data_IF_017367965674
#
_entry.id   IF_017367965674
#
_cell.length_a   1.000
_cell.length_b   1.000
_cell.length_c   1.000
_cell.angle_alpha   90.00
_cell.angle_beta   90.00
_cell.angle_gamma   90.00
#
_symmetry.space_group_name_H-M   'P 1'
#
loop_
_entity.id
_entity.type
_entity.pdbx_description
1 polymer ?
#
# COMPACT_ATOMS: atom_id res chain seq x y z
N UNK A 1 10.35 -27.59 27.09
CA UNK A 1 8.47 -27.27 26.84
C UNK A 1 8.76 -26.12 25.69
N UNK A 2 8.09 -26.44 24.36
CA UNK A 2 8.29 -25.30 23.65
C UNK A 2 6.71 -24.36 23.01
N UNK A 3 7.18 -23.15 23.93
CA UNK A 3 5.73 -22.56 24.23
C UNK A 3 5.40 -21.96 23.04
N UNK A 4 5.99 -21.69 21.65
CA UNK A 4 5.90 -21.29 20.37
C UNK A 4 5.85 -21.96 19.30
N UNK A 5 4.76 -21.41 18.82
CA UNK A 5 4.07 -22.38 17.29
C UNK A 5 5.15 -22.25 16.09
N UNK A 6 5.53 -23.38 15.35
CA UNK A 6 6.30 -23.29 14.46
C UNK A 6 6.39 -22.19 13.22
N UNK A 7 5.05 -21.22 13.17
CA UNK A 7 4.74 -20.31 12.36
C UNK A 7 5.53 -19.21 12.55
N UNK A 8 5.36 -19.16 13.85
CA UNK A 8 5.61 -17.55 15.14
C UNK A 8 7.62 -17.82 14.56
N UNK A 9 7.85 -19.00 15.16
CA UNK A 9 9.55 -18.97 14.87
C UNK A 9 9.98 -18.64 13.45
N UNK A 10 9.32 -18.77 12.28
CA UNK A 10 9.80 -18.06 11.21
C UNK A 10 9.61 -17.03 10.86
N UNK A 11 8.96 -15.77 11.88
CA UNK A 11 8.58 -14.66 11.76
C UNK A 11 10.13 -13.77 11.65
N UNK A 12 10.95 -13.17 10.84
CA UNK A 12 11.91 -11.90 10.59
C UNK A 12 11.27 -11.09 10.77
N UNK A 13 12.45 -10.21 11.64
CA UNK A 13 11.83 -8.31 11.46
C UNK A 13 12.45 -8.37 10.39
N UNK A 14 11.28 -7.55 9.77
CA UNK A 14 11.35 -7.18 8.50
C UNK A 14 12.42 -5.91 7.72
N UNK A 15 13.43 -5.94 6.98
CA UNK A 15 14.58 -5.47 6.94
C UNK A 15 13.97 -3.82 6.55
N UNK A 16 13.09 -3.20 6.31
CA UNK A 16 12.30 -2.13 7.38
C UNK A 16 12.64 -1.23 7.83
N UNK A 17 12.31 -2.07 9.07
CA UNK A 17 12.19 -1.91 10.50
C UNK A 17 13.68 -2.23 11.01
N UNK A 18 14.80 -2.64 10.45
CA UNK A 18 16.15 -3.09 11.11
C UNK A 18 16.45 -1.92 10.10
N UNK A 19 16.32 -1.38 9.24
CA UNK A 19 17.22 -0.37 8.82
C UNK A 19 16.59 1.14 9.97
N UNK A 20 15.64 1.29 9.82
CA UNK A 20 14.87 2.24 10.91
C UNK A 20 15.77 1.75 12.35
N UNK A 21 15.27 0.51 13.56
CA UNK A 21 16.29 1.29 14.29
C UNK A 21 17.84 1.45 14.60
N UNK A 22 18.13 1.10 13.05
CA UNK A 22 19.89 1.50 13.03
C UNK A 22 19.53 3.19 13.07
N UNK A 23 19.17 3.67 12.22
CA UNK A 23 19.02 5.00 11.79
C UNK A 23 18.51 5.64 13.33
N UNK A 24 17.99 5.82 13.88
CA UNK A 24 17.27 5.84 15.20
C UNK A 24 18.34 5.95 16.02
N UNK A 25 19.39 5.14 16.30
CA UNK A 25 20.93 5.37 16.96
C UNK A 25 21.86 6.42 16.36
N UNK A 26 21.17 7.16 15.54
CA UNK A 26 22.05 7.96 14.68
C UNK A 26 21.68 9.47 14.87
N UNK A 27 22.55 10.50 14.23
CA UNK A 27 22.29 12.04 14.52
C UNK A 27 22.40 12.35 12.99
N UNK A 28 21.26 13.41 13.07
CA UNK A 28 21.49 13.78 11.20
C UNK A 28 21.27 13.77 10.48
N UNK A 29 20.33 11.79 10.26
CA UNK A 29 20.06 11.28 9.52
C UNK A 29 18.76 12.13 8.63
N UNK A 30 18.74 11.54 7.02
CA UNK A 30 17.40 11.89 6.51
C UNK A 30 16.53 10.55 6.41
N UNK A 31 15.36 10.61 6.37
CA UNK A 31 15.02 9.15 5.85
C UNK A 31 14.18 9.24 5.15
N UNK A 32 13.92 9.06 4.14
CA UNK A 32 13.51 8.59 2.95
C UNK A 32 12.86 7.02 2.67
N UNK A 33 12.63 6.56 4.10
CA UNK A 33 12.25 4.95 4.16
C UNK A 33 10.89 5.01 4.26
N UNK A 34 10.51 5.95 5.05
CA UNK A 34 9.71 5.91 5.79
C UNK A 34 8.37 6.09 4.60
N UNK A 35 7.11 4.84 4.87
CA UNK A 35 5.91 4.83 4.13
C UNK A 35 4.79 5.56 4.48
N UNK A 36 4.80 6.96 5.23
CA UNK A 36 3.84 7.33 5.55
C UNK A 36 3.56 9.06 5.46
N UNK A 37 3.13 9.79 5.37
CA UNK A 37 2.64 11.24 5.20
C UNK A 37 3.15 11.38 6.17
N UNK A 38 4.31 12.82 5.90
CA UNK A 38 4.86 13.47 7.27
C UNK A 38 4.23 14.60 7.88
N UNK A 39 3.03 14.70 7.25
CA UNK A 39 1.83 15.60 7.76
C UNK A 39 1.11 15.20 8.63
N UNK A 40 0.62 15.88 9.48
CA UNK A 40 -0.37 15.83 10.42
C UNK A 40 -1.33 15.73 10.06
N UNK A 41 -2.60 14.65 10.66
CA UNK A 41 -3.87 14.52 10.39
C UNK A 41 -4.79 15.90 9.99
N UNK A 42 -5.46 16.11 9.14
CA UNK A 42 -6.06 17.92 9.19
C UNK A 42 -6.97 17.95 10.54
N UNK A 43 -6.37 19.47 10.98
CA UNK A 43 -6.77 19.46 12.17
C UNK A 43 -8.60 19.27 12.34
N UNK A 44 -9.71 19.80 11.30
CA UNK A 44 -11.05 19.46 10.59
C UNK A 44 -11.33 18.31 11.37
N UNK A 45 -10.45 17.08 10.81
CA UNK A 45 -10.37 15.50 10.97
C UNK A 45 -10.12 15.37 12.53
N UNK A 46 -9.35 16.25 12.83
CA UNK A 46 -8.35 15.91 14.84
C UNK A 46 -9.84 16.57 15.69
N UNK A 47 -10.40 17.45 15.24
CA UNK A 47 -11.45 18.30 15.92
C UNK A 47 -13.00 17.47 16.04
N UNK A 48 -13.05 16.57 14.83
CA UNK A 48 -14.11 15.46 14.98
C UNK A 48 -14.36 14.71 15.69
N UNK A 49 -12.86 13.84 15.46
CA UNK A 49 -12.15 13.03 16.96
C UNK A 49 -12.47 13.33 18.18
N UNK A 50 -12.35 14.96 18.45
CA UNK A 50 -12.64 15.59 19.70
C UNK A 50 -14.01 15.49 20.09
N UNK A 51 -14.69 15.74 19.25
CA UNK A 51 -16.38 16.15 19.39
C UNK A 51 -17.06 15.07 19.00
N UNK A 52 -16.50 13.81 18.75
CA UNK A 52 -16.96 12.31 18.60
C UNK A 52 -16.52 11.54 20.56
N UNK A 53 -15.52 12.05 21.01
CA UNK A 53 -15.04 11.81 22.49
C UNK A 53 -16.34 12.73 23.65
N UNK A 54 -16.57 13.99 23.25
CA UNK A 54 -17.36 14.46 23.82
C UNK A 54 -19.01 14.36 24.12
N UNK A 55 -19.15 13.64 23.28
CA UNK A 55 -20.47 12.85 22.44
C UNK A 55 -20.22 11.67 23.06
N UNK A 56 -19.46 11.12 24.03
CA UNK A 56 -19.49 9.85 24.44
C UNK A 56 -19.59 8.88 23.58
N UNK A 57 -19.10 9.19 22.12
CA UNK A 57 -19.22 7.93 21.34
C UNK A 57 -17.71 7.12 21.31
N UNK A 58 -17.94 6.01 22.25
CA UNK A 58 -16.95 5.45 23.04
C UNK A 58 -17.08 4.23 23.78
N UNK A 59 -18.27 3.40 23.22
CA UNK A 59 -18.63 2.37 23.01
C UNK A 59 -18.33 1.41 21.83
N UNK A 60 -19.07 0.24 21.93
CA UNK A 60 -18.83 -0.83 20.37
C UNK A 60 -19.92 -0.46 19.26
N UNK A 61 -18.96 -0.40 18.27
CA UNK A 61 -20.43 0.16 17.05
C UNK A 61 -20.52 -1.50 16.54
N UNK A 62 -21.56 -1.47 15.75
CA UNK A 62 -21.90 -3.16 15.13
C UNK A 62 -20.49 -3.41 14.22
N UNK A 63 -20.23 -4.68 14.27
CA UNK A 63 -18.52 -5.34 14.38
C UNK A 63 -18.53 -4.69 12.37
N UNK A 64 -19.43 -4.24 11.75
CA UNK A 64 -19.28 -4.02 10.09
C UNK A 64 -19.28 -2.08 10.24
N UNK A 65 -18.91 -1.56 12.03
CA UNK A 65 -18.75 -0.53 11.43
C UNK A 65 -20.32 0.12 11.37
N UNK A 66 -19.80 1.79 12.20
CA UNK A 66 -21.62 2.41 11.74
C UNK A 66 -22.09 2.73 10.94
N UNK A 67 -23.22 2.13 10.17
CA UNK A 67 -24.04 2.78 9.05
C UNK A 67 -23.43 3.61 8.64
N UNK A 68 -24.06 4.80 8.89
CA UNK A 68 -23.54 6.21 8.84
C UNK A 68 -22.53 6.13 7.81
N UNK A 69 -21.02 5.54 8.18
CA UNK A 69 -19.56 5.38 7.77
C UNK A 69 -19.89 4.95 6.64
N UNK A 70 -20.27 3.73 6.49
CA UNK A 70 -20.22 2.59 5.11
C UNK A 70 -21.65 3.70 4.48
N UNK A 71 -22.65 4.58 4.07
CA UNK A 71 -23.20 4.55 3.33
C UNK A 71 -22.36 6.69 2.82
N UNK A 72 -21.32 7.00 3.97
CA UNK A 72 -20.88 7.87 3.66
C UNK A 72 -19.79 7.18 2.37
N UNK A 73 -19.25 5.97 2.73
CA UNK A 73 -18.10 5.43 1.83
C UNK A 73 -18.71 5.35 0.43
N UNK A 74 -19.53 4.67 0.65
CA UNK A 74 -20.49 4.11 -0.52
C UNK A 74 -20.92 5.41 -1.65
N UNK A 75 -21.17 6.75 -0.92
CA UNK A 75 -22.12 7.67 -1.54
C UNK A 75 -20.67 9.01 -2.24
N UNK A 76 -19.64 9.00 -1.29
CA UNK A 76 -18.61 9.92 -0.76
C UNK A 76 -17.23 10.03 -1.95
N UNK A 77 -17.07 8.40 -1.70
CA UNK A 77 -15.52 8.03 -2.09
C UNK A 77 -15.89 7.75 -3.73
N UNK A 78 -14.56 7.21 -4.01
CA UNK A 78 -14.36 7.02 -5.88
C UNK A 78 -15.46 5.59 -5.97
N UNK A 79 -16.23 5.12 -4.82
CA UNK A 79 -16.75 3.76 -4.81
C UNK A 79 -18.37 4.27 -5.45
N UNK A 80 -18.57 5.35 -5.76
CA UNK A 80 -19.90 5.80 -5.72
C UNK A 80 -20.65 5.49 -6.94
N UNK A 81 -19.98 4.99 -8.25
CA UNK A 81 -20.04 4.77 -9.70
C UNK A 81 -20.69 3.32 -9.38
N UNK A 82 -19.90 2.51 -8.40
CA UNK A 82 -19.96 1.13 -8.49
C UNK A 82 -21.33 0.54 -8.03
N UNK A 83 -21.88 1.31 -6.96
CA UNK A 83 -23.24 0.92 -6.70
C UNK A 83 -23.09 -0.30 -5.39
N UNK A 84 -22.39 -0.17 -4.22
CA UNK A 84 -22.01 -1.04 -3.32
C UNK A 84 -22.97 -0.67 -2.07
N UNK A 85 -23.88 -1.86 -1.54
CA UNK A 85 -24.89 -1.50 -0.80
C UNK A 85 -24.00 -1.39 0.83
N UNK A 86 -24.34 -0.16 1.38
CA UNK A 86 -23.73 -0.28 2.83
C UNK A 86 -23.97 -0.80 3.63
N UNK A 87 -24.90 -1.65 3.61
CA UNK A 87 -26.20 -2.64 4.26
C UNK A 87 -24.89 -3.89 4.84
N UNK A 88 -24.61 -4.54 3.48
CA UNK A 88 -24.51 -6.07 3.29
C UNK A 88 -23.10 -6.19 2.67
N UNK A 89 -22.20 -5.07 1.80
CA UNK A 89 -21.02 -4.80 0.48
C UNK A 89 -20.20 -3.95 1.22
N UNK A 90 -20.07 -3.59 2.30
CA UNK A 90 -18.84 -2.42 3.31
C UNK A 90 -18.85 -2.81 4.37
N UNK A 91 -17.64 -2.97 5.14
CA UNK A 91 -17.07 -3.33 6.51
C UNK A 91 -16.28 -1.99 6.49
N UNK A 92 -15.80 -1.91 7.81
CA UNK A 92 -15.17 -0.63 8.15
C UNK A 92 -13.95 -1.87 9.33
N UNK A 93 -12.59 -1.28 8.68
CA UNK A 93 -11.86 -2.43 9.44
C UNK A 93 -10.47 -1.89 10.46
N UNK A 94 -9.75 -2.29 10.63
CA UNK A 94 -8.69 -1.78 11.53
C UNK A 94 -7.38 -1.17 10.92
N UNK A 95 -7.72 -0.07 9.54
CA UNK A 95 -7.01 -0.29 8.77
C UNK A 95 -6.99 -1.16 7.77
N UNK A 96 -6.43 -1.20 6.18
CA UNK A 96 -5.79 -1.92 4.85
C UNK A 96 -4.99 -3.46 5.70
N UNK A 97 -4.31 -3.06 6.60
CA UNK A 97 -4.12 -4.34 7.54
C UNK A 97 -4.55 -5.29 8.36
N UNK A 98 -5.59 -5.07 9.07
CA UNK A 98 -7.18 -5.25 9.66
C UNK A 98 -7.54 -5.91 8.46
N UNK A 99 -7.76 -5.34 7.16
CA UNK A 99 -8.78 -5.77 6.16
C UNK A 99 -8.08 -7.21 5.40
N UNK A 100 -6.81 -6.65 5.27
CA UNK A 100 -6.09 -8.00 4.61
C UNK A 100 -6.13 -9.23 4.79
N UNK A 101 -5.68 -8.99 6.74
CA UNK A 101 -5.40 -10.15 7.96
C UNK A 101 -7.15 -11.02 8.08
N UNK A 102 -7.81 -10.59 8.25
CA UNK A 102 -9.48 -11.21 8.14
C UNK A 102 -9.81 -11.21 6.79
N UNK A 103 -9.40 -10.73 5.47
CA UNK A 103 -9.77 -11.69 4.09
C UNK A 103 -8.73 -12.64 3.92
N UNK A 104 -7.81 -12.82 3.92
CA UNK A 104 -6.97 -14.27 3.49
C UNK A 104 -7.45 -14.71 5.28
N UNK A 105 -7.71 -14.78 6.29
CA UNK A 105 -8.18 -15.83 7.16
C UNK A 105 -9.06 -16.54 6.58
N UNK A 106 -10.59 -15.61 5.83
CA UNK A 106 -11.47 -16.34 5.35
C UNK A 106 -11.50 -16.72 4.40
N UNK A 107 -10.53 -16.45 3.38
CA UNK A 107 -10.22 -17.04 1.61
C UNK A 107 -9.20 -17.99 1.69
N UNK A 108 -8.11 -18.00 2.52
CA UNK A 108 -7.30 -19.23 2.04
C UNK A 108 -6.76 -20.41 3.22
N UNK A 109 -7.02 -21.69 1.84
CA UNK A 109 -6.74 -22.97 3.22
C UNK A 109 -5.39 -23.46 2.55
N UNK A 110 -4.91 -24.57 3.14
CA UNK A 110 -3.64 -24.71 2.77
C UNK A 110 -3.50 -25.41 1.93
N UNK A 111 -2.60 -24.85 0.68
CA UNK A 111 -2.31 -25.06 -0.74
C UNK A 111 -2.86 -24.43 -1.64
N UNK A 112 -3.94 -23.24 -1.33
CA UNK A 112 -4.52 -22.14 -2.02
C UNK A 112 -3.04 -21.46 -2.09
N UNK A 113 -2.95 -20.97 -3.56
CA UNK A 113 -2.71 -19.70 -3.90
C UNK A 113 -3.09 -18.31 -4.25
N UNK A 114 -2.18 -17.49 -4.15
CA UNK A 114 -2.08 -16.18 -4.60
C UNK A 114 -1.34 -15.46 -5.59
N UNK A 115 -1.59 -14.94 -6.86
CA UNK A 115 -0.71 -14.50 -7.63
C UNK A 115 -0.52 -13.34 -7.09
N UNK A 116 0.81 -12.91 -6.87
CA UNK A 116 1.32 -11.10 -5.94
C UNK A 116 2.11 -10.77 -6.90
N UNK A 117 2.31 -9.45 -7.40
CA UNK A 117 2.79 -8.81 -8.43
C UNK A 117 4.45 -8.68 -7.24
N UNK A 118 5.66 -8.91 -8.03
CA UNK A 118 7.23 -9.02 -7.87
C UNK A 118 7.32 -7.74 -8.36
N UNK A 119 8.54 -6.50 -7.32
CA UNK A 119 8.65 -5.87 -6.49
C UNK A 119 6.89 -5.77 -5.85
N UNK A 120 6.49 -6.10 -4.61
CA UNK A 120 5.35 -5.44 -3.98
C UNK A 120 5.50 -5.37 -2.47
N UNK A 121 4.37 -4.92 -1.72
CA UNK A 121 4.41 -4.46 -0.28
C UNK A 121 4.58 -5.84 0.48
N UNK A 122 6.13 -6.04 1.07
CA UNK A 122 6.19 -7.36 1.73
C UNK A 122 5.10 -7.99 3.14
N UNK A 123 4.21 -6.84 3.47
CA UNK A 123 3.56 -7.84 4.37
C UNK A 123 2.64 -8.43 3.46
N UNK A 124 1.99 -8.48 2.27
CA UNK A 124 1.24 -9.18 1.78
C UNK A 124 1.47 -10.78 1.71
N UNK A 125 2.57 -11.24 1.33
CA UNK A 125 3.67 -12.95 1.43
C UNK A 125 3.46 -12.86 2.95
N UNK A 126 3.69 -12.19 3.53
CA UNK A 126 3.79 -12.52 5.02
C UNK A 126 2.20 -12.87 5.61
N UNK A 127 1.55 -12.18 4.81
CA UNK A 127 -0.21 -12.51 5.53
C UNK A 127 -0.63 -13.63 4.86
N UNK A 128 -0.33 -13.93 3.85
CA UNK A 128 -0.45 -15.20 3.25
C UNK A 128 -0.23 -16.31 3.78
N UNK A 129 1.04 -15.94 3.86
CA UNK A 129 1.82 -16.96 4.49
C UNK A 129 1.63 -17.74 5.91
N UNK A 130 0.85 -16.78 6.73
CA UNK A 130 0.29 -17.06 8.22
C UNK A 130 -1.03 -17.80 8.04
N UNK A 131 -1.86 -17.73 6.95
CA UNK A 131 -2.67 -18.23 6.90
C UNK A 131 -2.84 -19.32 5.96
N UNK A 132 -1.31 -20.06 6.16
CA UNK A 132 -1.56 -21.81 5.19
C UNK A 132 -1.68 -21.12 3.73
N UNK A 133 -1.17 -20.39 3.21
CA UNK A 133 -2.05 -19.92 1.58
C UNK A 133 -0.49 -20.00 1.40
N UNK A 134 -0.12 -20.04 -0.35
CA UNK A 134 1.12 -19.48 -1.25
C UNK A 134 0.95 -18.32 -2.03
N UNK A 135 1.88 -17.99 -1.65
CA UNK A 135 2.29 -16.08 -2.63
C UNK A 135 3.01 -16.45 -4.01
N UNK A 136 2.69 -16.37 -5.24
CA UNK A 136 3.10 -17.44 -6.33
C UNK A 136 3.68 -15.49 -7.01
N UNK A 137 4.95 -15.10 -7.26
CA UNK A 137 5.28 -14.09 -7.62
C UNK A 137 4.94 -13.90 -8.90
N UNK A 138 4.45 -12.83 -9.34
CA UNK A 138 4.23 -12.48 -10.92
C UNK A 138 5.58 -11.22 -11.08
N UNK A 139 6.51 -11.55 -12.13
CA UNK A 139 7.60 -10.94 -12.30
C UNK A 139 7.08 -9.61 -12.72
N UNK A 140 7.82 -7.98 -12.67
CA UNK A 140 7.82 -7.19 -13.00
C UNK A 140 8.86 -6.08 -13.60
N UNK A 141 9.45 -5.54 -14.26
CA UNK A 141 10.27 -5.15 -14.33
C UNK A 141 10.37 -3.36 -14.61
N UNK A 142 11.28 -2.45 -14.70
CA UNK A 142 11.23 -1.25 -15.10
C UNK A 142 11.10 -0.99 -16.38
N UNK A 143 11.43 -1.77 -17.39
CA UNK A 143 10.92 -1.49 -18.73
C UNK A 143 9.15 -1.65 -19.18
N UNK A 144 8.89 -2.67 -18.26
CA UNK A 144 7.13 -2.09 -18.46
C UNK A 144 6.29 -1.61 -17.23
N UNK A 145 7.59 -0.27 -16.63
CA UNK A 145 6.93 0.39 -15.82
C UNK A 145 6.40 -0.36 -14.58
N UNK A 146 7.02 -1.47 -14.46
CA UNK A 146 6.82 -2.31 -13.51
C UNK A 146 4.95 -2.77 -12.98
N UNK A 147 4.53 -2.87 -14.45
CA UNK A 147 3.17 -3.11 -14.37
C UNK A 147 2.88 -4.59 -14.52
N UNK A 148 2.11 -5.50 -13.85
CA UNK A 148 1.77 -7.13 -14.25
C UNK A 148 1.14 -7.31 -15.91
N UNK A 149 1.98 -8.26 -16.16
CA UNK A 149 1.98 -8.47 -17.72
C UNK A 149 0.70 -9.57 -17.52
N UNK A 150 -0.28 -9.69 -18.15
CA UNK A 150 -1.15 -10.40 -18.40
C UNK A 150 -0.80 -11.95 -18.89
N UNK A 151 0.05 -12.07 -19.68
CA UNK A 151 0.90 -13.19 -20.33
C UNK A 151 1.30 -14.08 -19.36
N UNK A 152 2.19 -13.02 -18.38
CA UNK A 152 3.02 -13.50 -17.44
C UNK A 152 1.73 -14.51 -16.36
N UNK A 153 1.11 -13.23 -15.91
CA UNK A 153 -0.10 -13.93 -15.13
C UNK A 153 -0.73 -15.05 -15.44
N UNK A 154 -0.96 -15.41 -16.63
CA UNK A 154 -1.89 -16.50 -16.94
C UNK A 154 -0.86 -17.81 -17.00
N UNK A 155 0.55 -17.69 -17.46
CA UNK A 155 1.09 -18.49 -16.99
C UNK A 155 1.58 -19.64 -15.63
N UNK A 156 1.43 -18.02 -15.00
CA UNK A 156 1.48 -19.13 -13.64
C UNK A 156 0.32 -19.48 -12.41
N UNK A 157 -1.15 -19.33 -13.18
CA UNK A 157 -2.19 -19.68 -12.76
C UNK A 157 -2.11 -21.55 -12.92
N UNK A 158 -2.63 -21.95 -11.75
CA UNK A 158 -2.40 -23.24 -11.69
C UNK A 158 -3.76 -23.73 -11.19
N UNK A 159 -4.22 -24.73 -11.11
CA UNK A 159 -5.69 -25.48 -10.25
C UNK A 159 -6.12 -24.74 -8.99
N UNK A 160 -5.09 -24.59 -8.09
CA UNK A 160 -4.39 -24.01 -6.54
C UNK A 160 -4.67 -22.15 -6.67
N UNK A 161 -4.66 -21.92 -7.74
CA UNK A 161 -4.63 -20.39 -7.80
C UNK A 161 -6.19 -19.79 -7.61
N UNK A 162 -6.26 -18.91 -6.39
CA UNK A 162 -8.01 -18.80 -5.92
C UNK A 162 -8.28 -17.04 -6.35
N UNK A 163 -6.77 -16.57 -6.41
CA UNK A 163 -7.01 -14.97 -6.57
C UNK A 163 -5.70 -13.92 -6.79
N UNK A 164 -5.70 -13.03 -7.86
CA UNK A 164 -4.99 -12.62 -7.95
C UNK A 164 -4.85 -10.83 -7.18
N UNK A 165 -3.73 -10.85 -6.53
CA UNK A 165 -4.01 -9.25 -5.75
C UNK A 165 -3.22 -8.06 -6.59
N UNK A 166 -4.00 -7.19 -6.42
CA UNK A 166 -3.44 -5.97 -7.30
C UNK A 166 -3.08 -4.85 -6.63
N UNK A 167 -2.20 -3.88 -6.40
CA UNK A 167 -1.86 -2.81 -5.75
C UNK A 167 -1.26 -1.50 -6.73
N UNK A 168 -2.15 -0.51 -6.70
CA UNK A 168 -2.11 0.43 -8.12
C UNK A 168 -3.22 1.55 -7.05
N UNK A 169 -2.44 2.84 -7.20
CA UNK A 169 -0.82 3.02 -7.32
C UNK A 169 0.12 2.36 -6.33
N UNK A 170 1.08 1.47 -7.16
CA UNK A 170 1.89 0.79 -6.19
C UNK A 170 3.08 0.89 -5.16
N UNK A 171 2.91 0.45 -3.84
CA UNK A 171 4.09 0.50 -3.43
C UNK A 171 5.35 -1.18 -3.78
N UNK A 172 6.24 -0.92 -3.86
CA UNK A 172 6.85 -0.03 -3.70
C UNK A 172 6.87 1.11 -5.08
N UNK A 173 7.08 0.53 -6.21
CA UNK A 173 7.31 1.03 -7.04
C UNK A 173 6.54 2.79 -8.05
N UNK A 174 5.31 3.03 -7.00
CA UNK A 174 4.82 4.11 -7.44
C UNK A 174 4.13 4.06 -8.82
N UNK A 175 3.60 3.10 -9.96
CA UNK A 175 3.80 3.12 -10.88
C UNK A 175 1.88 2.71 -10.56
N UNK A 176 1.20 3.16 -11.80
CA UNK A 176 -0.27 3.21 -11.88
C UNK A 176 -0.37 2.36 -13.00
N UNK A 177 -1.48 1.39 -12.73
CA UNK A 177 -1.44 -0.01 -13.95
C UNK A 177 -2.65 1.03 -14.93
N UNK A 178 -2.21 0.34 -15.87
CA UNK A 178 -3.18 1.48 -17.22
C UNK A 178 -4.21 0.78 -17.14
N UNK A 179 -5.41 1.43 -17.98
CA UNK A 179 -6.44 0.80 -18.28
C UNK A 179 -6.57 -0.07 -18.90
N UNK A 180 -5.63 -0.60 -20.31
CA UNK A 180 -5.37 -1.18 -20.90
C UNK A 180 -5.40 -2.60 -20.46
N UNK A 181 -4.00 -2.77 -19.39
CA UNK A 181 -3.53 -3.69 -18.86
C UNK A 181 -4.57 -3.92 -18.05
N UNK A 182 -5.21 -3.48 -17.03
CA UNK A 182 -6.54 -3.84 -16.06
C UNK A 182 -7.55 -4.30 -16.83
N UNK A 183 -7.76 -4.05 -17.69
CA UNK A 183 -9.14 -4.46 -18.79
C UNK A 183 -8.49 -6.08 -19.48
N UNK A 184 -7.54 -6.32 -19.70
CA UNK A 184 -6.80 -7.59 -20.25
C UNK A 184 -6.58 -8.86 -18.65
N UNK A 185 -6.29 -8.18 -17.96
CA UNK A 185 -6.27 -8.93 -16.26
C UNK A 185 -7.79 -8.78 -15.63
N UNK A 186 -8.93 -8.29 -15.99
CA UNK A 186 -10.39 -8.22 -15.82
C UNK A 186 -11.07 -9.85 -16.85
N UNK A 187 -10.30 -9.34 -18.20
CA UNK A 187 -10.65 -10.55 -18.75
C UNK A 187 -10.06 -11.86 -18.46
N UNK A 188 -8.99 -11.83 -17.96
CA UNK A 188 -8.19 -13.35 -16.96
C UNK A 188 -9.00 -13.55 -16.13
N UNK A 189 -9.14 -12.85 -15.18
CA UNK A 189 -10.07 -13.16 -13.72
C UNK A 189 -11.24 -13.44 -14.14
N UNK A 190 -12.03 -13.11 -14.66
CA UNK A 190 -13.29 -13.85 -15.64
C UNK A 190 -12.75 -15.42 -16.14
N UNK A 191 -12.00 -15.91 -16.97
CA UNK A 191 -11.74 -16.62 -17.91
C UNK A 191 -11.54 -17.56 -16.74
N UNK A 192 -10.85 -17.89 -15.85
CA UNK A 192 -10.09 -18.60 -14.69
C UNK A 192 -11.28 -18.47 -13.41
N UNK A 193 -12.17 -18.11 -13.30
CA UNK A 193 -12.39 -17.71 -11.99
C UNK A 193 -11.86 -16.99 -10.49
N UNK A 194 -10.88 -16.22 -10.86
CA UNK A 194 -10.36 -15.93 -10.29
C UNK A 194 -11.12 -14.89 -9.27
N UNK A 195 -10.93 -14.85 -7.72
CA UNK A 195 -10.94 -13.62 -7.04
C UNK A 195 -10.18 -12.60 -7.62
N UNK A 196 -10.60 -11.20 -7.30
CA UNK A 196 -9.40 -10.08 -7.34
C UNK A 196 -9.40 -9.54 -5.98
N UNK A 197 -8.23 -9.00 -5.23
CA UNK A 197 -7.89 -8.34 -4.46
C UNK A 197 -7.62 -7.20 -4.68
N UNK A 198 -7.93 -6.10 -4.55
CA UNK A 198 -7.69 -4.89 -5.19
C UNK A 198 -7.55 -3.86 -3.71
N UNK A 199 -5.90 -3.84 -3.18
CA UNK A 199 -5.55 -2.76 -2.70
C UNK A 199 -5.46 -1.33 -3.32
N UNK A 200 -6.18 -0.40 -2.65
CA UNK A 200 -6.14 0.86 -3.60
C UNK A 200 -6.70 2.12 -2.16
N UNK A 201 -5.34 1.49 -1.60
CA UNK A 201 -4.93 2.52 -0.30
C UNK A 201 -4.15 4.03 -0.63
N UNK A 202 -3.67 4.41 -2.14
CA UNK A 202 -2.85 5.31 -2.85
C UNK A 202 -3.69 5.80 -3.85
N UNK A 203 -5.20 5.61 -4.11
CA UNK A 203 -5.90 5.98 -5.28
C UNK A 203 -6.29 7.18 -4.92
N UNK A 204 -6.20 7.96 -4.02
CA UNK A 204 -6.37 9.52 -4.38
C UNK A 204 -4.78 10.22 -4.68
N UNK A 205 -3.96 9.50 -4.57
CA UNK A 205 -2.51 10.48 -4.74
C UNK A 205 -1.84 9.40 -5.66
N UNK A 206 -2.72 10.13 -7.07
CA UNK A 206 -2.17 10.26 -8.73
C UNK A 206 -2.16 11.81 -9.38
N UNK A 207 -0.60 11.34 -9.94
CA UNK A 207 -0.42 12.63 -10.35
C UNK A 207 -0.31 12.89 -12.18
N UNK A 208 -0.51 14.49 -12.35
CA UNK A 208 -0.30 14.53 -13.62
C UNK A 208 -1.47 14.24 -14.58
N UNK A 209 -2.83 14.26 -13.98
CA UNK A 209 -3.35 14.07 -14.63
C UNK A 209 -4.23 12.31 -14.82
N UNK A 210 -3.07 11.73 -14.31
CA UNK A 210 -3.65 9.76 -14.02
C UNK A 210 -5.04 9.52 -13.19
N UNK A 211 -5.34 8.99 -13.90
CA UNK A 211 -6.90 8.10 -13.09
C UNK A 211 -6.50 6.47 -12.85
N UNK A 212 -6.34 6.18 -11.77
CA UNK A 212 -6.32 4.53 -11.39
C UNK A 212 -7.93 4.25 -11.94
N UNK A 213 -7.82 3.45 -12.86
CA UNK A 213 -9.16 2.13 -13.18
C UNK A 213 -9.09 1.67 -12.09
N UNK A 214 -10.53 1.32 -11.65
CA UNK A 214 -10.96 0.68 -10.61
C UNK A 214 -11.46 -0.34 -11.18
N UNK A 215 -10.58 -1.93 -10.81
CA UNK A 215 -10.85 -3.07 -11.64
C UNK A 215 -11.98 -3.51 -11.31
N UNK A 216 -12.76 -3.42 -10.00
CA UNK A 216 -14.23 -3.40 -10.15
C UNK A 216 -15.75 -2.75 -10.98
N UNK A 217 -14.95 -1.42 -11.84
CA UNK A 217 -15.82 -1.01 -12.87
C UNK A 217 -15.90 -1.87 -14.32
N UNK A 218 -14.55 -2.77 -14.00
CA UNK A 218 -15.25 -3.79 -15.49
C UNK A 218 -16.38 -4.45 -15.29
N UNK A 219 -16.64 -5.13 -16.63
CA UNK A 219 -17.81 -6.01 -16.94
C UNK A 219 -17.32 -7.53 -16.03
N UNK A 220 -18.26 -8.24 -15.40
CA UNK A 220 -18.02 -9.00 -14.60
C UNK A 220 -17.00 -9.79 -13.35
N UNK A 221 -16.77 -7.68 -13.24
CA UNK A 221 -15.78 -7.58 -11.79
C UNK A 221 -16.16 -7.68 -10.49
N UNK A 222 -17.61 -6.70 -10.55
CA UNK A 222 -17.34 -6.45 -8.98
C UNK A 222 -18.16 -7.17 -8.44
N UNK A 223 -18.50 -8.44 -9.14
CA UNK A 223 -19.41 -9.87 -8.49
C UNK A 223 -17.45 -10.59 -8.03
N UNK A 224 -16.82 -10.71 -8.20
CA UNK A 224 -15.32 -11.15 -8.33
C UNK A 224 -14.24 -10.33 -7.73
N UNK A 225 -14.74 -8.54 -6.98
CA UNK A 225 -13.35 -7.95 -6.23
C UNK A 225 -13.15 -7.92 -5.09
N UNK A 226 -12.30 -7.80 -4.41
CA UNK A 226 -12.73 -7.42 -2.94
C UNK A 226 -11.69 -6.47 -3.28
N UNK A 227 -12.44 -4.71 -2.66
CA UNK A 227 -11.91 -3.58 -2.76
C UNK A 227 -10.83 -3.08 -0.92
N UNK A 228 -9.96 -2.76 -0.98
CA UNK A 228 -9.37 -2.60 0.04
C UNK A 228 -8.96 -1.63 -0.05
N UNK A 229 -9.11 -0.72 0.89
CA UNK A 229 -8.70 1.30 1.50
C UNK A 229 -8.36 1.54 2.70
N UNK A 230 -8.07 2.40 2.90
CA UNK A 230 -7.58 2.63 4.28
C UNK A 230 -7.44 4.80 3.91
N UNK A 231 -8.32 5.52 5.61
CA UNK A 231 -7.88 6.70 5.60
C UNK A 231 -6.10 7.32 5.61
N UNK A 232 -5.05 6.27 6.30
CA UNK A 232 -3.90 6.25 6.56
C UNK A 232 -3.20 7.17 5.84
N UNK A 233 -3.72 7.37 4.13
CA UNK A 233 -2.48 7.74 2.67
C UNK A 233 -3.22 9.05 2.73
N UNK A 234 -4.58 8.97 1.97
CA UNK A 234 -5.60 9.75 1.78
C UNK A 234 -5.79 11.19 2.66
N UNK A 235 -5.38 10.89 3.77
CA UNK A 235 -5.88 11.78 5.08
C UNK A 235 -5.24 11.91 5.70
N UNK A 236 -3.55 11.24 5.97
CA UNK A 236 -2.36 11.03 6.96
C UNK A 236 -3.24 11.01 8.57
N UNK A 237 -4.07 9.42 8.00
CA UNK A 237 -4.58 9.02 9.38
C UNK A 237 -4.39 7.43 9.58
N UNK A 238 -2.47 7.51 9.34
CA UNK A 238 -1.83 6.35 9.78
C UNK A 238 -2.39 5.97 11.17
N UNK A 239 -1.85 6.22 12.22
CA UNK A 239 -2.34 6.10 13.46
C UNK A 239 -3.88 5.63 14.11
N UNK A 240 -4.47 6.51 13.10
CA UNK A 240 -5.87 5.94 13.59
C UNK A 240 -6.58 4.78 13.54
N UNK A 241 -6.09 3.72 12.45
CA UNK A 241 -6.68 2.48 12.16
C UNK A 241 -7.72 2.50 11.62
N UNK A 242 -8.08 3.08 10.61
CA UNK A 242 -9.34 3.54 10.15
C UNK A 242 -8.95 3.18 8.58
N UNK A 243 -9.59 1.80 8.11
CA UNK A 243 -9.58 1.37 6.42
C UNK A 243 -11.78 0.70 6.11
N UNK A 244 -11.55 0.35 5.09
CA UNK A 244 -12.90 -0.44 4.82
C UNK A 244 -12.16 -1.73 3.89
N UNK A 245 -13.41 -2.44 3.88
CA UNK A 245 -13.43 -3.44 2.40
C UNK A 245 -14.79 -3.06 1.87
N UNK A 246 -15.01 -3.02 0.41
CA UNK A 246 -16.35 -3.39 -0.54
C UNK A 246 -15.68 -4.48 -1.46
N UNK A 247 -16.56 -5.42 -0.96
CA UNK A 247 -16.75 -6.89 -1.74
C UNK A 247 -18.16 -7.46 -1.87
N UNK A 248 -18.10 -8.92 -2.30
CA UNK A 248 -19.62 -9.29 -2.71
C UNK A 248 -20.13 -9.43 -1.03
N UNK A 249 -21.59 -9.77 -0.77
CA UNK A 249 -22.09 -9.82 0.23
C UNK A 249 -21.49 -10.83 1.26
N UNK A 250 -21.41 -11.73 0.56
CA UNK A 250 -21.14 -13.21 1.31
C UNK A 250 -19.60 -13.19 2.13
N UNK A 251 -18.60 -12.27 1.13
CA UNK A 251 -17.29 -12.11 1.86
C UNK A 251 -17.72 -11.41 2.85
N UNK A 252 -18.00 -9.56 2.86
CA UNK A 252 -18.44 -8.77 3.67
C UNK A 252 -19.25 -9.02 5.34
N UNK A 253 -20.42 -10.72 5.28
CA UNK A 253 -20.31 -11.48 5.99
C UNK A 253 -19.65 -11.90 6.58
N UNK A 254 -18.73 -12.94 5.75
CA UNK A 254 -17.78 -13.55 6.44
C UNK A 254 -16.47 -12.89 7.29
N UNK A 255 -15.87 -11.85 6.45
CA UNK A 255 -15.02 -10.56 7.59
C UNK A 255 -15.66 -10.31 8.64
N UNK A 256 -16.76 -9.90 8.38
CA UNK A 256 -17.96 -9.27 9.61
C UNK A 256 -17.78 -10.52 11.41
N UNK A 257 -17.97 -11.49 10.80
CA UNK A 257 -18.00 -12.53 11.81
C UNK A 257 -16.63 -12.84 12.16
N UNK A 258 -15.45 -12.77 11.45
CA UNK A 258 -14.45 -12.97 11.47
C UNK A 258 -13.93 -11.42 12.78
N UNK A 259 -14.46 -10.57 12.00
CA UNK A 259 -14.04 -9.19 12.90
C UNK A 259 -14.34 -9.12 14.54
N UNK A 260 -15.67 -9.65 14.21
CA UNK A 260 -16.58 -10.02 16.01
C UNK A 260 -15.46 -10.55 16.83
N UNK A 261 -15.09 -11.79 16.36
CA UNK A 261 -13.95 -12.86 17.16
C UNK A 261 -12.69 -12.20 17.52
N UNK A 262 -12.11 -10.95 16.32
CA UNK A 262 -10.46 -10.57 16.66
C UNK A 262 -10.61 -9.66 17.05
N UNK A 263 -11.55 -8.24 17.15
CA UNK A 263 -11.15 -7.04 17.66
C UNK A 263 -12.44 -6.23 17.70
N UNK A 264 -13.83 -7.14 17.58
CA UNK A 264 -14.80 -6.85 17.64
C UNK A 264 -15.03 -5.52 16.81
N UNK A 265 -14.95 -4.52 16.60
CA UNK A 265 -15.46 -3.17 15.94
C UNK A 265 -13.98 -2.66 15.73
N UNK A 266 -13.89 -1.55 14.74
CA UNK A 266 -13.12 -0.43 14.40
C UNK A 266 -13.17 0.38 15.48
N UNK A 267 -12.08 1.31 15.41
CA UNK A 267 -12.33 2.67 16.42
C UNK A 267 -13.95 3.78 16.18
N UNK A 268 -14.74 3.79 17.34
CA UNK A 268 -15.52 4.56 17.23
C UNK A 268 -15.59 6.13 16.76
N UNK A 269 -14.79 6.73 17.59
CA UNK A 269 -14.32 8.11 17.74
C UNK A 269 -13.46 8.25 16.16
N UNK A 270 -12.58 7.37 15.47
CA UNK A 270 -12.23 7.43 14.40
C UNK A 270 -13.08 7.63 12.88
N UNK A 271 -14.15 6.06 13.34
CA UNK A 271 -15.04 6.34 12.23
C UNK A 271 -15.74 7.37 12.23
N UNK A 272 -16.60 8.33 13.45
CA UNK A 272 -16.95 9.75 13.43
C UNK A 272 -15.59 10.64 12.20
N UNK A 273 -14.74 10.64 12.56
CA UNK A 273 -13.82 11.45 12.24
C UNK A 273 -13.31 11.19 10.45
N UNK A 274 -13.65 10.02 10.49
CA UNK A 274 -13.22 9.19 9.01
C UNK A 274 -14.16 9.82 8.27
N UNK A 275 -16.03 9.91 8.36
CA UNK A 275 -16.86 10.29 8.02
C UNK A 275 -17.15 11.55 7.69
N UNK A 276 -16.41 12.62 8.87
CA UNK A 276 -16.25 14.12 8.07
C UNK A 276 -15.37 14.34 7.68
N UNK A 277 -13.96 13.23 7.59
CA UNK A 277 -12.99 13.79 6.29
C UNK A 277 -13.60 13.08 5.11
N UNK A 278 -14.87 12.71 4.63
CA UNK A 278 -15.24 11.99 2.97
C UNK A 278 -16.32 13.38 2.94
N UNK A 279 -16.36 14.28 3.91
CA UNK A 279 -17.46 15.34 3.38
C UNK A 279 -16.32 16.34 2.97
N UNK A 280 -14.74 16.16 3.29
CA UNK A 280 -14.11 17.94 2.92
C UNK A 280 -12.82 17.21 2.05
N UNK A 281 -13.15 16.46 0.57
CA UNK A 281 -12.66 16.00 -0.37
C UNK A 281 -11.25 16.80 -0.77
N UNK A 282 -11.03 18.06 -0.87
CA UNK A 282 -10.19 19.03 -0.55
C UNK A 282 -8.82 19.03 0.25
N UNK A 283 -9.34 18.37 1.54
CA UNK A 283 -7.87 18.05 2.34
C UNK A 283 -7.16 16.87 1.62
N UNK A 284 -7.78 15.96 0.84
CA UNK A 284 -6.63 14.38 0.20
C UNK A 284 -5.88 15.70 -1.39
N UNK A 285 -6.57 16.49 -1.66
CA UNK A 285 -6.05 17.35 -2.61
C UNK A 285 -4.77 18.04 -2.33
N UNK A 286 -5.09 19.06 -1.16
CA UNK A 286 -4.05 19.34 -0.38
C UNK A 286 -2.40 18.48 -0.06
N UNK A 287 -2.99 17.47 0.01
CA UNK A 287 -1.73 16.73 0.58
C UNK A 287 -1.03 15.92 -0.77
N UNK A 288 -1.98 15.73 -1.62
CA UNK A 288 -1.68 15.43 -3.18
C UNK A 288 -0.74 15.93 -3.83
N UNK A 289 -1.23 17.39 -4.06
CA UNK A 289 -0.79 18.48 -4.35
C UNK A 289 1.51 18.50 -3.60
N UNK A 290 1.08 18.97 -2.63
CA UNK A 290 2.11 18.45 -1.71
C UNK A 290 2.98 17.33 -2.52
N UNK A 291 2.46 16.14 -2.26
CA UNK A 291 3.35 15.28 -3.15
C UNK A 291 3.63 15.04 -4.53
N UNK A 292 3.01 15.63 -5.11
CA UNK A 292 3.34 16.09 -6.62
C UNK A 292 4.07 16.80 -7.14
N UNK A 293 4.49 18.03 -5.65
CA UNK A 293 5.80 19.04 -5.95
C UNK A 293 6.80 17.94 -5.40
N UNK A 294 6.92 17.32 -4.57
CA UNK A 294 7.86 16.28 -3.56
C UNK A 294 8.66 15.20 -4.81
N UNK A 295 7.94 15.13 -5.63
CA UNK A 295 7.86 13.68 -6.80
C UNK A 295 8.62 14.81 -7.47
N UNK A 296 8.16 15.56 -8.17
CA UNK A 296 9.27 16.57 -9.32
C UNK A 296 10.27 17.00 -8.60
N UNK A 297 10.66 17.31 -7.64
CA UNK A 297 11.87 17.41 -7.13
C UNK A 297 12.73 16.33 -6.78
N UNK A 298 11.99 15.38 -6.53
CA UNK A 298 13.03 13.92 -6.23
C UNK A 298 13.37 13.71 -7.70
N UNK A 299 12.55 13.48 -8.52
CA UNK A 299 13.13 12.98 -10.05
C UNK A 299 13.71 14.26 -11.05
N UNK A 300 14.23 15.57 -10.68
CA UNK A 300 14.67 16.22 -11.69
C UNK A 300 16.10 16.14 -10.79
N UNK A 301 16.05 15.72 -9.30
CA UNK A 301 17.12 15.82 -8.73
C UNK A 301 17.76 14.31 -9.04
N UNK A 302 17.31 13.41 -9.29
CA UNK A 302 17.83 11.84 -9.54
C UNK A 302 18.03 11.89 -10.84
N UNK A 303 17.70 12.42 -11.86
CA UNK A 303 17.78 12.89 -13.45
C UNK A 303 19.59 13.20 -13.65
N UNK A 304 19.51 14.12 -11.84
CA UNK A 304 21.24 14.35 -12.08
C UNK A 304 22.37 13.59 -11.47
N UNK A 305 21.86 12.59 -11.65
CA UNK A 305 22.85 11.63 -10.63
C UNK A 305 23.07 10.63 -11.99
N UNK A 306 24.38 10.35 -12.06
CA UNK A 306 24.90 9.67 -13.30
C UNK A 306 24.87 8.19 -12.25
N UNK A 307 24.34 6.95 -13.07
CA UNK A 307 24.56 5.65 -12.90
C UNK A 307 22.55 5.58 -12.28
N UNK A 308 21.85 6.26 -11.87
CA UNK A 308 20.62 6.50 -11.40
C UNK A 308 19.88 6.41 -12.49
N UNK A 309 18.87 5.12 -12.98
CA UNK A 309 17.30 5.27 -13.66
C UNK A 309 16.75 5.00 -12.71
N UNK A 310 15.41 5.52 -13.23
CA UNK A 310 13.85 5.15 -12.23
C UNK A 310 13.02 5.28 -13.26
N UNK A 311 11.52 4.65 -12.99
CA UNK A 311 10.45 4.53 -13.24
C UNK A 311 10.21 6.11 -13.30
N UNK A 312 8.95 6.70 -13.99
CA UNK A 312 8.46 8.05 -14.04
C UNK A 312 7.12 6.95 -12.82
N UNK A 313 6.54 7.41 -11.36
CA UNK A 313 6.10 6.98 -10.44
C UNK A 313 4.74 7.61 -10.89
N UNK A 314 3.56 7.69 -10.81
CA UNK A 314 2.14 8.34 -11.02
C UNK A 314 1.35 8.26 -10.29
N UNK A 315 1.62 7.55 -9.29
CA UNK A 315 1.22 7.78 -7.87
C UNK A 315 2.09 7.19 -6.66
N UNK A 316 1.10 7.40 -5.71
CA UNK A 316 1.80 7.00 -4.14
C UNK A 316 2.46 8.26 -3.84
N UNK A 317 3.70 7.59 -3.12
CA UNK A 317 4.90 8.62 -2.62
C UNK A 317 6.32 8.33 -2.87
N UNK A 318 6.23 7.13 -3.60
CA UNK A 318 7.79 6.27 -3.64
C UNK A 318 8.22 6.50 -5.63
N UNK A 319 9.78 6.92 -5.15
CA UNK A 319 10.23 6.30 -6.26
C UNK A 319 10.92 4.73 -6.29
N UNK A 320 11.24 4.14 -7.29
CA UNK A 320 12.18 2.78 -7.27
C UNK A 320 13.47 2.96 -8.30
N UNK A 321 14.25 3.61 -7.68
CA UNK A 321 15.54 3.81 -8.30
C UNK A 321 16.25 2.29 -8.64
N UNK A 322 16.69 2.34 -9.94
CA UNK A 322 17.58 1.11 -10.41
C UNK A 322 19.27 1.94 -10.50
N UNK A 323 19.88 1.18 -9.26
CA UNK A 323 21.36 1.34 -8.90
C UNK A 323 22.05 0.51 -9.48
N UNK A 324 21.74 -0.23 -10.16
CA UNK A 324 22.55 -1.46 -10.28
C UNK A 324 23.68 -1.42 -11.36
N UNK A 325 23.95 0.06 -11.88
CA UNK A 325 25.44 0.33 -12.30
C UNK A 325 26.40 0.37 -11.63
N UNK A 326 26.03 0.52 -10.36
CA UNK A 326 26.80 0.72 -8.97
C UNK A 326 27.54 -0.20 -8.45
N UNK A 327 27.20 -1.91 -9.02
CA UNK A 327 27.83 -2.96 -9.12
C UNK A 327 27.60 -3.43 -7.53
N UNK A 328 27.09 -2.64 -6.61
CA UNK A 328 26.71 -3.18 -4.95
C UNK A 328 25.16 -3.64 -4.91
N UNK A 329 24.75 -4.36 -4.22
CA UNK A 329 23.69 -5.39 -3.71
C UNK A 329 23.14 -3.78 -2.80
N UNK A 330 21.68 -4.06 -3.68
CA UNK A 330 20.72 -3.15 -2.64
C UNK A 330 20.56 -2.79 -1.18
N UNK A 331 20.65 -3.97 -0.51
CA UNK A 331 21.27 -4.06 0.80
C UNK A 331 23.11 -3.27 1.17
N UNK A 332 23.77 -3.52 0.36
CA UNK A 332 24.99 -3.16 0.27
C UNK A 332 24.96 -0.86 0.05
N UNK A 333 24.39 -1.29 -0.75
CA UNK A 333 24.34 0.43 -1.21
C UNK A 333 23.41 1.20 0.11
N UNK A 334 21.98 0.62 0.28
CA UNK A 334 21.51 0.92 1.44
C UNK A 334 22.19 1.41 2.70
N UNK A 335 23.01 -0.02 3.57
CA UNK A 335 24.21 0.52 3.98
C UNK A 335 24.96 1.00 4.05
N UNK A 336 25.67 1.19 2.76
CA UNK A 336 26.71 2.45 2.85
C UNK A 336 26.01 3.79 3.16
N UNK A 337 25.47 4.01 1.94
CA UNK A 337 24.40 5.35 1.95
C UNK A 337 24.21 5.84 3.53
N UNK A 338 23.56 5.14 4.18
CA UNK A 338 22.87 5.47 5.99
C UNK A 338 24.71 5.40 6.32
N UNK A 339 25.26 5.17 6.46
CA UNK A 339 26.82 5.05 6.84
C UNK A 339 27.74 5.97 6.55
N UNK A 340 27.76 6.54 5.46
CA UNK A 340 28.76 7.29 4.72
C UNK A 340 27.70 8.61 4.75
N UNK A 341 26.90 8.85 4.18
CA UNK A 341 26.07 10.09 4.14
C UNK A 341 24.78 10.47 5.04
N UNK A 342 24.53 9.43 6.25
CA UNK A 342 23.29 9.34 6.91
C UNK A 342 21.68 10.00 5.93
N UNK A 343 21.58 8.88 4.78
CA UNK A 343 20.27 8.80 4.13
C UNK A 343 20.06 7.26 4.30
N UNK A 344 18.49 7.37 4.86
CA UNK A 344 18.17 6.33 4.71
C UNK A 344 17.07 6.13 3.50
N UNK A 345 17.18 4.87 2.50
CA UNK A 345 16.44 4.01 1.89
C UNK A 345 16.22 3.08 1.76
N UNK A 346 15.39 2.29 1.59
CA UNK A 346 14.84 0.85 1.47
C UNK A 346 15.49 -0.20 0.36
N UNK A 347 16.62 -1.23 0.86
CA UNK A 347 16.91 -1.97 -0.33
C UNK A 347 15.49 -2.83 -0.89
N UNK A 348 15.50 -2.25 -2.55
CA UNK A 348 14.54 -3.28 -3.16
C UNK A 348 14.24 -4.90 -2.92
N UNK A 349 15.49 -5.36 -2.67
CA UNK A 349 15.59 -6.46 -2.29
C UNK A 349 14.25 -6.86 -0.97
N UNK A 350 14.25 -5.92 -0.30
CA UNK A 350 12.85 -6.14 0.63
C UNK A 350 11.69 -6.34 0.31
N UNK A 351 11.41 -6.26 -0.87
CA UNK A 351 10.04 -6.01 -1.93
C UNK A 351 9.85 -7.19 -2.80
N UNK A 352 10.95 -8.24 -2.63
CA UNK A 352 10.85 -9.09 -4.03
C UNK A 352 12.30 -9.41 -4.59
N UNK A 353 12.24 -10.55 -5.60
CA UNK A 353 13.24 -10.84 -6.42
C UNK A 353 13.46 -9.82 -7.00
N UNK A 354 12.48 -9.47 -7.70
CA UNK A 354 12.86 -8.54 -8.58
C UNK A 354 13.19 -6.86 -8.63
N UNK A 355 13.15 -6.69 -7.10
CA UNK A 355 13.69 -5.56 -6.44
C UNK A 355 14.71 -5.27 -6.36
N UNK A 356 15.91 -6.72 -6.37
CA UNK A 356 17.11 -6.59 -6.05
C UNK A 356 17.99 -5.52 -7.23
N UNK A 357 18.89 -4.50 -6.97
CA UNK A 357 19.43 -3.72 -7.99
C UNK A 357 18.55 -2.65 -7.76
N UNK A 358 17.47 -2.02 -7.16
CA UNK A 358 16.74 -1.20 -6.97
C UNK A 358 16.76 -0.71 -5.73
N UNK A 359 16.72 0.85 -4.88
CA UNK A 359 16.31 0.76 -3.64
C UNK A 359 14.98 1.73 -3.87
N UNK A 360 14.20 1.69 -3.13
CA UNK A 360 12.87 2.46 -2.44
C UNK A 360 13.11 3.95 -2.14
N UNK A 361 12.94 4.99 -2.01
CA UNK A 361 12.63 6.45 -1.78
C UNK A 361 11.68 6.76 -1.66
N UNK A 362 10.99 7.37 -0.24
CA UNK A 362 9.68 7.81 0.17
C UNK A 362 10.05 9.17 -0.41
N UNK A 363 8.90 10.29 -0.77
CA UNK A 363 9.40 11.27 -0.55
C UNK A 363 8.34 12.31 0.34
N UNK A 364 8.18 11.10 1.31
CA UNK A 364 7.69 12.16 3.21
C UNK A 364 8.35 12.64 3.83
N UNK A 365 9.04 13.99 3.05
CA UNK A 365 9.69 14.89 4.31
C UNK A 365 9.48 15.81 3.81
N UNK A 366 9.94 16.98 4.61
CA UNK A 366 10.22 18.19 3.88
C UNK A 366 11.06 18.68 2.24
N UNK A 367 10.36 19.32 1.73
CA UNK A 367 11.73 19.90 0.41
C UNK A 367 12.90 20.26 0.41
N UNK A 368 12.91 20.86 1.96
CA UNK A 368 14.91 21.06 2.08
C UNK A 368 15.35 19.86 2.61
N UNK A 369 14.63 18.74 3.32
CA UNK A 369 15.42 17.54 3.42
C UNK A 369 15.61 16.52 2.27
N UNK A 370 14.43 16.79 1.49
CA UNK A 370 14.29 16.15 -0.47
C UNK A 370 15.79 16.87 -0.91
N UNK A 371 15.97 17.97 -0.70
CA UNK A 371 17.37 18.60 -1.60
C UNK A 371 18.69 18.37 -0.91
N UNK A 372 18.58 18.04 0.13
CA UNK A 372 19.88 17.80 0.80
C UNK A 372 19.89 16.16 1.13
N UNK A 373 18.70 15.20 1.11
CA UNK A 373 19.12 14.07 1.18
C UNK A 373 19.61 13.70 -0.50
N UNK A 374 19.05 14.74 -1.46
CA UNK A 374 19.42 14.42 -2.87
C UNK A 374 20.91 14.93 -3.36
N UNK A 375 21.14 15.90 -2.68
CA UNK A 375 22.68 15.95 -2.88
C UNK A 375 23.44 14.84 -1.90
N UNK A 376 23.25 14.28 -0.98
CA UNK A 376 24.20 13.46 -0.33
C UNK A 376 23.97 12.10 -1.15
N UNK A 377 23.06 11.85 -1.73
CA UNK A 377 22.94 10.94 -2.43
C UNK A 377 23.88 10.66 -3.84
N UNK A 378 23.76 12.18 -4.37
CA UNK A 378 25.21 12.62 -5.44
C UNK A 378 26.54 12.18 -5.05
N UNK A 379 26.55 13.11 -3.86
CA UNK A 379 28.19 12.81 -3.35
C UNK A 379 28.36 11.60 -3.42
N UNK A 380 27.85 10.69 -2.66
CA UNK A 380 27.63 8.96 -2.37
C UNK A 380 28.19 8.61 -3.98
N UNK A 381 27.35 8.52 -4.86
CA UNK A 381 27.07 8.26 -6.15
C UNK A 381 28.18 8.50 -7.07
N UNK A 382 29.20 10.04 -7.00
CA UNK A 382 29.98 9.96 -7.12
C UNK A 382 31.47 9.57 -6.89
N UNK A 383 31.33 9.08 -5.33
CA UNK A 383 32.79 8.30 -4.83
C UNK A 383 32.48 7.02 -5.24
N UNK A 384 31.27 6.30 -5.66
CA UNK A 384 31.37 5.00 -6.14
C UNK A 384 31.83 4.59 -7.24
N UNK A 385 31.59 5.65 -8.23
CA UNK A 385 32.65 5.79 -9.62
C UNK A 385 33.86 6.37 -10.07
N UNK A 386 34.54 6.72 -9.09
CA UNK A 386 35.56 6.46 -8.95
C UNK A 386 36.48 5.36 -8.39
#
# INVERSE_FOLDING_TARGET
MEWINEKAKTLKQGAIRAMFDRANTMTGVISLGIGEPDMSTPKLVCEAAKEALDKGITHYTPNAGTLSFRQAIAEKSYLKDLHYDPNTEIIITNGGMGALSLLFLILLNKGDEILIQDPQWLNYVAQVAYCDGTAVRVPTDLEHNFEMQPETIEKLITPHTKALMINTPNNPTGSVMTRETMAKIAELAVKHDLLVISDDVYNTLLYAGEEAPCIAAFPGMKERTVIVNSFSKSYAMTGWRIGFVAAPAEIVDRMTKCQENFNACANAPGQYAATVALDHPELCEELRQTFERRRSILLDGLARIDGIRCNRPNGAFYVFADISSFGLSSVEFCNRLLDEQKVVCIPGSAFGECGEGFIRIAYTCSDDNLYEALNRISCFCKKLMK
#
